data_IF_939767556800
#
_entry.id   IF_939767556800
#
_cell.length_a   1.000
_cell.length_b   1.000
_cell.length_c   1.000
_cell.angle_alpha   90.00
_cell.angle_beta   90.00
_cell.angle_gamma   90.00
#
_symmetry.space_group_name_H-M   'P 1'
#
loop_
_entity.id
_entity.type
_entity.pdbx_description
1 polymer ?
#
# COMPACT_ATOMS: atom_id res chain seq x y z
N UNK A 1 -16.00 -34.13 31.51
CA UNK A 1 -14.99 -34.19 31.36
C UNK A 1 -14.68 -33.80 29.98
N UNK A 2 -14.17 -32.21 30.03
CA UNK A 2 -13.53 -31.21 29.29
C UNK A 2 -13.18 -29.95 29.79
N UNK A 3 -11.85 -30.01 30.48
CA UNK A 3 -10.88 -29.25 29.75
C UNK A 3 -9.13 -29.22 30.02
N UNK A 4 -8.61 -29.75 28.75
CA UNK A 4 -7.26 -29.69 28.95
C UNK A 4 -6.29 -29.44 27.78
N UNK A 5 -6.88 -29.10 26.70
CA UNK A 5 -6.36 -29.15 25.49
C UNK A 5 -6.27 -27.60 25.10
N UNK A 6 -6.57 -26.52 25.61
CA UNK A 6 -6.07 -25.18 25.05
C UNK A 6 -5.39 -24.43 26.22
N UNK A 7 -4.11 -25.08 26.33
CA UNK A 7 -2.84 -24.85 27.08
C UNK A 7 -1.31 -24.77 26.08
N UNK A 8 -1.68 -25.13 24.59
CA UNK A 8 -0.64 -25.72 23.81
C UNK A 8 -0.21 -24.35 22.65
N UNK A 9 -0.79 -23.93 22.72
CA UNK A 9 -0.65 -22.75 21.60
C UNK A 9 -0.06 -21.16 22.07
N UNK A 10 0.22 -21.05 23.79
CA UNK A 10 0.81 -19.61 23.91
C UNK A 10 2.39 -19.61 24.63
N UNK A 11 3.11 -20.64 23.36
CA UNK A 11 4.58 -20.87 23.33
C UNK A 11 5.51 -20.29 22.69
N UNK A 12 5.29 -19.27 21.86
CA UNK A 12 6.32 -18.34 21.14
C UNK A 12 5.61 -17.06 20.69
N UNK A 13 6.47 -15.92 20.73
CA UNK A 13 6.50 -15.04 20.29
C UNK A 13 5.49 -13.59 20.13
N UNK A 14 5.40 -13.74 21.72
CA UNK A 14 4.43 -12.31 22.34
C UNK A 14 4.79 -11.94 23.23
N UNK A 15 5.86 -11.73 23.22
CA UNK A 15 6.81 -11.26 24.78
C UNK A 15 7.43 -9.98 24.42
N UNK A 16 7.93 -9.38 23.05
CA UNK A 16 8.51 -7.73 23.11
C UNK A 16 7.09 -6.89 22.48
N UNK A 17 6.20 -6.80 22.20
CA UNK A 17 5.41 -5.57 21.60
C UNK A 17 5.03 -4.60 23.31
N UNK A 18 4.57 -5.39 24.26
CA UNK A 18 3.53 -5.34 25.04
C UNK A 18 4.33 -4.09 26.49
N UNK A 19 6.14 -3.55 26.52
CA UNK A 19 6.94 -2.92 27.29
C UNK A 19 6.81 -1.20 27.11
N UNK A 20 6.22 -0.77 26.01
CA UNK A 20 6.52 0.72 26.12
C UNK A 20 4.92 1.88 25.72
N UNK A 21 4.35 1.95 26.65
CA UNK A 21 3.51 3.21 26.66
C UNK A 21 2.78 3.26 28.07
N UNK A 22 3.03 3.62 29.47
CA UNK A 22 2.34 3.40 30.68
C UNK A 22 3.79 4.32 31.58
N UNK A 23 3.99 5.88 31.04
CA UNK A 23 5.13 6.72 31.98
C UNK A 23 4.08 8.31 31.33
N UNK A 24 3.05 8.48 31.90
CA UNK A 24 2.70 10.19 31.88
C UNK A 24 1.17 10.17 32.64
N UNK A 25 0.79 11.09 33.56
CA UNK A 25 -0.19 11.88 34.28
C UNK A 25 -0.62 10.96 35.29
N UNK A 26 -0.49 11.73 36.69
CA UNK A 26 -0.56 12.48 37.14
C UNK A 26 -1.92 13.65 36.76
N UNK A 27 -3.05 13.91 37.32
CA UNK A 27 -3.14 14.41 39.22
C UNK A 27 -4.29 14.38 39.33
N UNK A 28 -4.98 14.59 40.61
CA UNK A 28 -4.27 14.83 41.85
C UNK A 28 -5.32 14.37 42.78
N UNK A 29 -5.20 14.84 44.27
CA UNK A 29 -5.52 14.94 45.32
C UNK A 29 -6.21 16.20 46.09
N UNK A 30 -7.46 16.53 46.75
CA UNK A 30 -7.98 17.12 47.19
C UNK A 30 -9.61 17.04 47.07
N UNK A 31 -10.66 17.59 48.42
CA UNK A 31 -10.25 17.72 49.28
C UNK A 31 -11.20 17.73 50.61
N UNK A 32 -10.48 18.10 52.02
CA UNK A 32 -11.61 18.35 53.29
C UNK A 32 -12.49 17.25 53.30
N UNK A 33 -12.46 17.45 55.50
CA UNK A 33 -13.19 16.45 55.92
C UNK A 33 -14.69 17.79 56.51
N UNK A 34 -15.90 16.73 56.71
CA UNK A 34 -16.57 17.42 58.17
C UNK A 34 -17.43 15.97 58.48
N UNK A 35 -17.76 16.03 59.53
CA UNK A 35 -18.51 14.52 60.44
C UNK A 35 -20.01 15.46 60.53
N UNK A 36 -20.91 14.15 60.22
CA UNK A 36 -22.29 14.15 61.16
C UNK A 36 -22.16 12.50 61.24
N UNK A 37 -22.33 11.86 62.87
CA UNK A 37 -22.89 11.25 63.01
C UNK A 37 -24.43 10.48 63.51
N UNK A 38 -24.96 9.80 61.93
CA UNK A 38 -26.51 9.89 62.64
C UNK A 38 -26.46 8.24 62.61
N UNK A 39 -27.25 7.70 63.86
CA UNK A 39 -27.55 6.15 63.76
C UNK A 39 -28.89 5.99 63.15
N UNK A 40 -28.88 5.23 61.98
CA UNK A 40 -30.37 4.93 61.15
C UNK A 40 -30.26 3.34 60.91
N UNK A 41 -31.11 3.39 60.76
CA UNK A 41 -31.72 1.25 61.32
C UNK A 41 -30.58 0.59 60.28
N UNK A 42 -30.34 -0.68 60.84
CA UNK A 42 -29.89 -2.00 60.14
C UNK A 42 -30.98 -2.88 59.02
N UNK A 43 -30.83 -2.59 57.93
CA UNK A 43 -31.56 -3.12 57.06
C UNK A 43 -31.31 -3.05 55.19
N UNK A 44 -30.63 -3.87 54.45
CA UNK A 44 -30.79 -4.92 53.32
C UNK A 44 -29.14 -4.22 53.07
N UNK A 45 -28.31 -5.20 54.24
CA UNK A 45 -26.58 -5.45 53.16
C UNK A 45 -27.35 -6.57 52.19
N UNK A 46 -27.25 -6.19 50.82
CA UNK A 46 -26.98 -7.26 49.85
C UNK A 46 -26.20 -8.29 50.03
N UNK A 47 -26.25 -9.53 50.38
CA UNK A 47 -25.46 -10.67 50.40
C UNK A 47 -24.46 -11.15 49.57
N UNK A 48 -23.11 -11.32 50.60
CA UNK A 48 -21.75 -10.54 49.92
C UNK A 48 -21.29 -11.69 48.87
N UNK A 49 -22.12 -12.57 49.03
CA UNK A 49 -21.78 -13.73 47.05
C UNK A 49 -22.55 -13.09 46.38
N UNK A 50 -23.47 -12.50 46.15
CA UNK A 50 -24.19 -12.00 44.96
C UNK A 50 -23.25 -10.42 43.80
N UNK A 51 -22.10 -10.39 44.66
CA UNK A 51 -21.26 -9.55 44.47
C UNK A 51 -19.86 -10.37 43.26
N UNK A 52 -19.58 -10.45 44.17
CA UNK A 52 -18.52 -11.85 43.54
C UNK A 52 -18.94 -12.77 42.12
N UNK A 53 -19.73 -13.29 42.47
CA UNK A 53 -20.72 -14.10 41.00
C UNK A 53 -20.49 -12.91 39.58
N UNK A 54 -20.76 -11.44 40.05
CA UNK A 54 -20.98 -10.56 39.14
C UNK A 54 -19.35 -9.77 38.71
N UNK A 55 -18.55 -9.79 39.84
CA UNK A 55 -17.50 -9.88 39.11
C UNK A 55 -16.45 -10.89 38.35
N UNK A 56 -16.86 -11.97 38.78
CA UNK A 56 -16.07 -13.16 38.34
C UNK A 56 -16.65 -13.05 36.69
N UNK A 57 -18.30 -12.71 36.38
CA UNK A 57 -18.35 -12.53 35.22
C UNK A 57 -18.15 -11.52 34.24
N UNK A 58 -17.87 -10.18 34.86
CA UNK A 58 -17.41 -9.15 34.13
C UNK A 58 -15.92 -9.10 33.88
N UNK A 59 -15.29 -9.95 34.31
CA UNK A 59 -13.66 -10.27 34.72
C UNK A 59 -13.88 -11.04 33.17
N UNK A 60 -14.54 -11.99 33.25
CA UNK A 60 -14.40 -13.23 31.89
C UNK A 60 -14.87 -12.33 30.86
N UNK A 61 -15.69 -11.32 31.01
CA UNK A 61 -16.14 -10.85 29.55
C UNK A 61 -15.05 -9.52 28.71
N UNK A 62 -14.18 -8.71 30.22
CA UNK A 62 -13.27 -8.12 29.64
C UNK A 62 -11.97 -8.83 28.99
N UNK A 63 -11.68 -10.34 29.74
CA UNK A 63 -11.18 -10.83 29.36
C UNK A 63 -11.51 -11.57 27.52
N UNK A 64 -12.29 -11.74 27.43
CA UNK A 64 -12.83 -12.12 26.01
C UNK A 64 -12.58 -11.06 25.10
N UNK A 65 -13.21 -9.93 25.46
CA UNK A 65 -13.17 -8.93 24.82
C UNK A 65 -11.46 -7.98 24.72
N UNK A 66 -10.14 -8.45 25.50
CA UNK A 66 -9.29 -7.77 25.34
C UNK A 66 -8.65 -8.89 23.76
N UNK A 67 -8.97 -10.58 24.58
CA UNK A 67 -8.36 -11.59 23.04
C UNK A 67 -9.01 -11.38 21.92
N UNK A 68 -9.93 -11.20 21.72
CA UNK A 68 -10.87 -10.75 20.67
C UNK A 68 -9.99 -9.62 19.65
N UNK A 69 -9.76 -8.36 20.76
CA UNK A 69 -9.09 -7.36 19.97
C UNK A 69 -7.46 -7.71 19.62
N UNK A 70 -7.03 -8.47 19.99
CA UNK A 70 -5.89 -9.00 19.76
C UNK A 70 -5.40 -9.73 18.39
N UNK A 71 -6.83 -10.38 17.88
CA UNK A 71 -6.82 -11.28 16.87
C UNK A 71 -6.99 -10.78 15.63
N UNK A 72 -7.69 -9.34 15.88
CA UNK A 72 -7.73 -8.25 14.79
C UNK A 72 -6.84 -7.17 14.63
N UNK A 73 -5.64 -7.53 15.82
CA UNK A 73 -4.71 -7.01 15.45
C UNK A 73 -3.47 -7.36 13.81
N UNK A 74 -4.00 -6.71 12.69
CA UNK A 74 -3.07 -7.14 11.44
C UNK A 74 -1.79 -6.39 11.39
N UNK A 75 -0.68 -7.17 11.29
CA UNK A 75 0.72 -6.56 11.60
C UNK A 75 0.73 -5.57 10.41
N UNK A 76 0.91 -4.28 10.39
CA UNK A 76 1.25 -3.50 9.47
C UNK A 76 3.13 -3.82 8.97
N UNK A 77 2.97 -4.66 8.11
CA UNK A 77 4.36 -4.46 7.19
C UNK A 77 5.35 -3.52 7.22
N UNK A 78 6.57 -3.02 7.73
CA UNK A 78 7.23 -1.67 7.45
C UNK A 78 8.18 -2.69 6.80
N UNK A 79 8.20 -1.58 5.31
CA UNK A 79 9.36 -1.57 4.36
C UNK A 79 10.79 -1.34 4.70
N UNK A 80 11.13 -0.59 6.14
CA UNK A 80 12.22 -0.57 6.77
C UNK A 80 12.68 -2.07 7.15
N UNK A 81 12.00 -2.74 7.29
CA UNK A 81 12.45 -4.07 8.57
C UNK A 81 12.51 -5.27 7.47
N UNK A 82 12.48 -4.98 5.93
CA UNK A 82 12.60 -6.25 4.89
C UNK A 82 13.67 -6.28 4.97
N UNK A 83 14.68 -7.14 4.89
CA UNK A 83 16.32 -7.38 4.23
C UNK A 83 16.03 -7.19 2.36
N UNK A 84 17.45 -6.57 2.87
CA UNK A 84 17.62 -6.81 1.03
C UNK A 84 18.25 -7.75 0.66
N UNK A 85 17.93 -8.55 -0.12
CA UNK A 85 18.86 -9.90 -0.15
C UNK A 85 18.57 -10.30 -1.33
N UNK A 86 17.53 -10.07 -2.59
CA UNK A 86 17.51 -9.80 -4.07
C UNK A 86 18.18 -8.79 -4.55
N UNK A 87 19.01 -9.47 -5.90
CA UNK A 87 19.23 -9.01 -6.36
C UNK A 87 18.67 -8.73 -7.88
N UNK A 88 17.77 -7.74 -8.60
CA UNK A 88 17.05 -7.54 -9.65
C UNK A 88 17.78 -6.54 -11.16
N UNK A 89 17.42 -7.34 -11.58
CA UNK A 89 18.24 -6.50 -13.29
C UNK A 89 17.36 -6.92 -14.33
N UNK A 90 16.96 -5.41 -14.96
CA UNK A 90 16.15 -5.59 -16.25
C UNK A 90 16.16 -4.87 -17.20
N UNK A 91 16.54 -5.88 -18.36
CA UNK A 91 16.67 -5.58 -19.71
C UNK A 91 15.62 -5.68 -20.88
N UNK A 92 15.63 -4.70 -22.03
CA UNK A 92 14.46 -4.79 -23.41
C UNK A 92 14.75 -5.81 -23.59
N UNK A 93 14.35 -6.30 -25.05
CA UNK A 93 14.92 -7.14 -26.21
C UNK A 93 16.11 -7.01 -26.63
N UNK A 94 16.53 -8.14 -27.38
CA UNK A 94 18.00 -7.98 -27.30
C UNK A 94 18.81 -7.68 -26.79
N UNK A 95 18.67 -7.87 -25.08
CA UNK A 95 20.00 -7.56 -24.42
C UNK A 95 19.79 -6.15 -24.07
N UNK A 96 19.21 -4.51 -24.89
CA UNK A 96 19.30 -3.79 -24.83
C UNK A 96 19.12 -2.84 -23.40
N UNK A 97 18.63 -1.50 -23.43
CA UNK A 97 18.47 -0.70 -22.24
C UNK A 97 16.80 -0.76 -22.65
N UNK A 98 16.33 -1.05 -21.33
CA UNK A 98 14.76 -0.88 -21.40
C UNK A 98 14.11 0.51 -21.25
N UNK A 99 15.29 1.39 -22.00
CA UNK A 99 14.44 2.65 -21.87
C UNK A 99 13.69 3.11 -23.44
N UNK A 100 12.57 3.53 -23.02
CA UNK A 100 11.82 4.19 -24.39
C UNK A 100 10.54 2.86 -24.79
N UNK A 101 10.36 2.05 -24.11
CA UNK A 101 9.83 0.63 -23.74
C UNK A 101 7.88 1.13 -24.10
N UNK A 102 7.57 0.50 -25.09
CA UNK A 102 6.41 1.34 -25.52
C UNK A 102 5.28 0.56 -24.59
N UNK A 103 4.24 0.58 -23.70
CA UNK A 103 2.87 -0.06 -22.99
C UNK A 103 2.35 -0.80 -24.39
N UNK A 104 2.24 -2.09 -24.15
CA UNK A 104 1.34 -3.06 -24.78
C UNK A 104 2.16 -3.42 -26.60
N UNK A 105 3.20 -3.20 -26.37
CA UNK A 105 4.28 -3.61 -27.81
C UNK A 105 5.41 -4.04 -27.09
N UNK A 106 6.14 -3.41 -26.03
CA UNK A 106 7.89 -4.25 -26.09
C UNK A 106 7.50 -5.08 -24.79
N UNK A 107 8.51 -6.10 -25.01
CA UNK A 107 8.70 -7.06 -23.74
C UNK A 107 9.94 -6.57 -23.71
N UNK A 108 9.47 -6.62 -21.86
CA UNK A 108 11.10 -6.77 -21.07
C UNK A 108 11.15 -7.91 -20.16
N UNK A 109 12.44 -8.21 -20.53
CA UNK A 109 13.28 -9.50 -19.63
C UNK A 109 14.04 -9.00 -18.06
N UNK A 110 13.07 -9.43 -17.14
CA UNK A 110 13.55 -8.96 -15.59
C UNK A 110 13.96 -10.51 -15.36
N UNK A 111 15.08 -10.14 -14.89
CA UNK A 111 15.70 -11.33 -14.18
C UNK A 111 15.90 -10.82 -12.80
N UNK A 112 15.83 -11.93 -11.68
CA UNK A 112 16.10 -11.72 -10.39
C UNK A 112 16.95 -13.00 -9.38
N UNK A 113 17.60 -13.11 -8.53
CA UNK A 113 18.56 -13.79 -8.17
C UNK A 113 18.79 -13.62 -6.53
N UNK A 114 19.20 -14.46 -5.73
CA UNK A 114 19.95 -14.15 -4.63
C UNK A 114 21.26 -13.53 -4.75
N UNK A 115 21.37 -12.19 -3.75
CA UNK A 115 22.32 -11.75 -3.90
C UNK A 115 23.59 -12.65 -3.24
N UNK A 116 24.65 -13.32 -3.76
CA UNK A 116 25.48 -13.81 -3.26
C UNK A 116 26.36 -13.54 -1.78
N UNK A 117 26.43 -12.19 -1.92
CA UNK A 117 27.12 -10.98 -1.07
C UNK A 117 26.07 -11.10 -0.33
N UNK A 118 24.82 -11.04 0.35
CA UNK A 118 24.03 -11.10 1.48
C UNK A 118 24.10 -12.57 2.10
N UNK A 119 24.85 -12.97 3.04
CA UNK A 119 24.65 -14.09 3.97
C UNK A 119 23.30 -13.62 4.70
N UNK A 120 22.42 -14.18 3.72
CA UNK A 120 20.55 -14.42 4.37
C UNK A 120 20.23 -15.50 4.08
N UNK A 121 19.56 -15.78 5.12
CA UNK A 121 18.94 -16.84 5.64
C UNK A 121 17.64 -17.01 4.16
N UNK A 122 17.75 -17.91 3.62
CA UNK A 122 16.98 -18.26 2.31
C UNK A 122 15.34 -19.19 2.76
N UNK A 123 15.51 -19.99 3.78
CA UNK A 123 14.86 -20.61 3.80
C UNK A 123 13.67 -20.91 4.21
N UNK A 124 13.23 -19.37 4.21
CA UNK A 124 11.76 -18.84 4.47
C UNK A 124 10.97 -18.39 3.05
N UNK A 125 11.88 -18.28 2.23
CA UNK A 125 11.29 -18.17 0.99
C UNK A 125 10.48 -18.50 0.31
N UNK A 126 9.55 -18.74 -0.51
CA UNK A 126 8.76 -19.60 -1.39
C UNK A 126 8.04 -19.16 -2.39
N UNK A 127 7.91 -17.71 -2.48
CA UNK A 127 7.94 -17.60 -4.39
C UNK A 127 8.45 -16.10 -4.15
N UNK A 128 8.25 -15.70 -5.19
CA UNK A 128 8.87 -14.11 -5.74
C UNK A 128 8.18 -13.15 -6.75
N UNK A 129 7.77 -12.43 -5.39
CA UNK A 129 6.05 -11.50 -6.79
C UNK A 129 7.61 -9.73 -7.30
N UNK A 130 7.03 -9.98 -8.54
CA UNK A 130 8.11 -8.93 -9.26
C UNK A 130 6.66 -7.27 -9.24
N UNK A 131 7.35 -6.40 -8.88
CA UNK A 131 6.44 -5.17 -9.13
C UNK A 131 7.46 -3.97 -9.71
N UNK A 132 6.49 -3.53 -10.09
CA UNK A 132 7.08 -2.23 -11.66
C UNK A 132 6.53 -0.83 -10.12
N UNK A 133 7.73 -0.19 -10.30
CA UNK A 133 7.86 1.07 -8.81
C UNK A 133 8.18 2.14 -9.62
N UNK A 134 7.58 3.39 -9.51
CA UNK A 134 7.59 4.60 -10.04
C UNK A 134 9.12 5.48 -9.33
N UNK A 135 10.02 5.75 -10.36
CA UNK A 135 10.96 6.28 -10.11
C UNK A 135 11.20 7.26 -8.96
N UNK A 136 11.53 8.00 -8.47
CA UNK A 136 11.64 9.67 -7.68
C UNK A 136 11.62 10.58 -8.26
N UNK A 137 11.98 11.11 -10.01
CA UNK A 137 11.65 11.89 -10.57
C UNK A 137 10.00 11.93 -10.87
N UNK A 138 10.04 10.86 -10.99
CA UNK A 138 8.28 10.31 -11.19
C UNK A 138 7.47 10.78 -10.01
N UNK A 139 7.44 10.72 -9.38
CA UNK A 139 6.74 11.05 -7.47
C UNK A 139 6.29 12.26 -7.37
N UNK A 140 7.93 13.42 -7.91
CA UNK A 140 7.05 14.92 -7.84
C UNK A 140 5.86 15.17 -8.22
N UNK A 141 5.21 15.86 -7.02
CA UNK A 141 4.00 16.85 -7.66
C UNK A 141 2.88 15.50 -7.52
N UNK A 142 3.25 14.13 -7.42
CA UNK A 142 2.36 13.26 -7.91
C UNK A 142 2.07 12.77 -6.39
N UNK A 143 1.15 12.78 -5.77
CA UNK A 143 0.91 12.17 -4.15
C UNK A 143 -0.04 10.83 -4.68
N UNK A 144 -0.40 10.25 -5.88
CA UNK A 144 -0.78 9.28 -5.86
C UNK A 144 0.49 8.19 -6.27
N UNK A 145 1.29 8.66 -6.46
CA UNK A 145 2.67 7.77 -6.53
C UNK A 145 3.72 7.85 -5.64
N UNK A 146 3.47 8.25 -4.63
CA UNK A 146 4.18 8.39 -3.57
C UNK A 146 4.43 7.33 -2.15
N UNK A 147 5.92 7.31 -2.36
CA UNK A 147 6.34 5.80 -1.92
C UNK A 147 5.85 6.26 0.04
N UNK A 148 5.45 4.77 0.71
CA UNK A 148 5.19 4.85 2.06
C UNK A 148 6.47 3.62 2.89
N UNK A 149 6.44 3.77 3.93
CA UNK A 149 6.81 2.77 4.73
C UNK A 149 6.20 1.69 5.20
N UNK A 150 4.75 2.21 5.38
CA UNK A 150 3.68 0.91 5.85
C UNK A 150 3.43 0.39 4.15
N UNK A 151 4.01 -0.54 4.17
CA UNK A 151 3.91 -1.89 2.44
C UNK A 151 2.74 -2.02 1.89
N UNK A 152 1.61 -1.84 2.54
CA UNK A 152 0.36 -1.81 2.40
C UNK A 152 -0.52 -0.48 2.06
N UNK A 153 0.34 0.39 2.01
CA UNK A 153 0.17 2.05 1.60
C UNK A 153 1.16 2.24 1.04
N UNK A 154 1.90 1.92 0.14
CA UNK A 154 2.83 2.22 -0.68
C UNK A 154 2.11 2.34 -1.88
N UNK A 155 2.07 3.34 -2.29
CA UNK A 155 1.78 3.39 -3.85
C UNK A 155 2.70 3.73 -5.27
N UNK A 156 3.99 3.72 -4.47
CA UNK A 156 5.34 3.48 -5.54
C UNK A 156 5.34 2.14 -6.54
N UNK A 157 4.39 1.40 -5.56
CA UNK A 157 4.48 -0.12 -6.50
C UNK A 157 3.43 -0.60 -6.82
N UNK A 158 2.69 -0.13 -7.34
CA UNK A 158 1.28 -0.67 -7.49
C UNK A 158 0.52 -1.22 -8.48
N UNK A 159 2.02 -1.49 -9.83
CA UNK A 159 1.79 -2.71 -10.53
C UNK A 159 2.49 -4.65 -10.46
N UNK A 160 1.66 -5.31 -11.38
CA UNK A 160 2.01 -6.17 -10.55
C UNK A 160 3.03 -6.95 -12.22
N UNK A 161 3.95 -7.76 -12.20
CA UNK A 161 4.54 -8.03 -13.36
C UNK A 161 4.66 -9.30 -13.29
N UNK A 162 3.32 -9.90 -13.94
CA UNK A 162 3.12 -10.94 -14.19
C UNK A 162 2.86 -11.77 -12.64
N UNK A 163 2.65 -13.35 -12.99
CA UNK A 163 2.07 -13.86 -11.59
C UNK A 163 3.32 -14.19 -10.38
N UNK A 164 3.31 -14.25 -9.03
CA UNK A 164 4.40 -14.88 -8.45
C UNK A 164 4.70 -16.14 -8.64
N UNK A 165 6.39 -16.04 -8.73
CA UNK A 165 7.14 -16.88 -9.09
C UNK A 165 7.81 -17.78 -8.34
N UNK A 166 7.70 -19.48 -8.49
CA UNK A 166 8.61 -19.96 -7.14
C UNK A 166 10.11 -19.73 -6.93
N UNK A 167 10.46 -19.63 -6.08
CA UNK A 167 11.81 -18.97 -5.08
C UNK A 167 12.87 -20.17 -5.82
N UNK A 168 14.36 -19.83 -6.51
CA UNK A 168 15.39 -20.26 -6.66
C UNK A 168 16.59 -19.55 -6.54
N UNK A 169 17.65 -20.21 -5.63
CA UNK A 169 18.67 -19.60 -4.75
C UNK A 169 19.27 -18.93 -6.50
N UNK A 170 19.29 -19.66 -7.35
CA UNK A 170 20.33 -19.21 -8.80
C UNK A 170 19.62 -18.04 -9.52
N UNK A 171 18.46 -17.75 -9.05
CA UNK A 171 17.43 -16.36 -9.78
C UNK A 171 16.61 -17.53 -10.89
N UNK A 172 15.97 -16.56 -11.59
CA UNK A 172 15.14 -16.74 -12.39
C UNK A 172 14.70 -15.52 -13.80
N UNK A 173 14.72 -15.98 -14.43
CA UNK A 173 13.94 -14.70 -15.54
C UNK A 173 12.37 -14.68 -16.16
N UNK A 174 12.06 -13.72 -16.66
CA UNK A 174 10.48 -13.60 -16.33
C UNK A 174 10.23 -12.91 -17.80
N UNK A 175 9.61 -13.11 -18.89
CA UNK A 175 9.49 -11.94 -19.78
C UNK A 175 8.38 -11.52 -19.76
N UNK A 176 7.75 -10.28 -19.63
CA UNK A 176 6.73 -9.01 -19.39
C UNK A 176 6.37 -8.47 -20.25
N UNK A 177 5.25 -8.44 -21.14
CA UNK A 177 4.93 -7.37 -21.99
C UNK A 177 4.30 -6.02 -20.68
N UNK A 178 4.74 -5.04 -21.66
CA UNK A 178 4.49 -3.68 -20.48
C UNK A 178 2.89 -3.81 -20.66
N UNK A 179 2.41 -3.22 -19.73
CA UNK A 179 0.69 -3.16 -19.46
C UNK A 179 0.38 -2.14 -20.35
N UNK A 180 -0.96 -2.06 -21.00
CA UNK A 180 -1.36 -0.91 -21.33
C UNK A 180 -2.03 0.17 -20.73
N UNK A 181 -2.52 -0.35 -19.03
CA UNK A 181 -2.69 0.48 -18.32
C UNK A 181 -1.28 1.61 -17.36
N UNK A 182 -0.24 0.96 -18.08
CA UNK A 182 1.16 1.85 -17.67
C UNK A 182 1.08 2.93 -17.66
N UNK A 183 0.85 3.99 -17.32
CA UNK A 183 1.24 5.26 -17.33
C UNK A 183 2.74 5.71 -17.76
N UNK A 184 2.63 7.04 -18.54
CA UNK A 184 3.79 7.79 -18.70
C UNK A 184 4.47 8.32 -17.40
N UNK A 185 5.94 7.35 -17.15
CA UNK A 185 7.02 8.06 -16.02
C UNK A 185 7.97 6.96 -16.40
N UNK A 186 9.09 7.39 -15.58
CA UNK A 186 10.14 6.78 -14.81
C UNK A 186 10.12 5.37 -14.17
N UNK A 187 10.22 4.10 -13.98
CA UNK A 187 10.51 3.30 -13.23
C UNK A 187 11.77 2.23 -12.99
N UNK A 188 11.39 1.58 -11.99
CA UNK A 188 12.53 0.50 -11.59
C UNK A 188 11.88 -0.64 -11.29
N UNK A 189 12.25 -1.91 -11.05
CA UNK A 189 11.58 -2.92 -10.69
C UNK A 189 11.91 -3.80 -9.32
N UNK A 190 10.87 -3.89 -8.98
CA UNK A 190 11.22 -4.36 -6.80
C UNK A 190 10.97 -5.67 -7.32
N UNK A 191 11.64 -6.78 -6.48
CA UNK A 191 11.17 -7.94 -6.55
C UNK A 191 10.97 -8.38 -5.09
N UNK A 192 9.84 -8.74 -4.85
CA UNK A 192 9.29 -9.28 -3.11
C UNK A 192 9.72 -10.80 -3.09
N UNK A 193 10.29 -11.03 -1.77
CA UNK A 193 10.38 -12.46 -1.29
C UNK A 193 9.13 -12.75 -0.40
N UNK A 194 8.29 -13.69 -0.68
CA UNK A 194 6.89 -13.85 0.32
C UNK A 194 7.81 -15.35 0.39
N UNK A 195 7.06 -15.90 2.39
CA UNK A 195 6.72 -16.93 2.65
C UNK A 195 5.77 -17.78 2.26
N UNK A 196 5.56 -19.07 3.11
CA UNK A 196 4.36 -19.48 2.67
C UNK A 196 2.81 -18.91 3.33
N UNK A 197 3.02 -18.02 3.77
CA UNK A 197 1.46 -16.91 4.34
C UNK A 197 1.66 -16.12 3.18
N UNK A 198 2.38 -15.65 2.69
CA UNK A 198 2.31 -14.74 1.01
C UNK A 198 3.03 -13.32 1.71
N UNK A 199 3.30 -13.55 3.16
CA UNK A 199 3.99 -11.97 3.49
C UNK A 199 4.92 -11.45 3.03
N UNK A 200 5.02 -10.25 3.05
CA UNK A 200 6.48 -9.75 2.14
C UNK A 200 7.65 -10.09 3.62
N UNK A 201 8.76 -10.94 3.02
CA UNK A 201 9.71 -10.77 4.53
C UNK A 201 11.26 -10.08 3.40
N UNK A 202 11.51 -10.42 2.22
CA UNK A 202 12.49 -9.83 2.11
C UNK A 202 12.34 -8.80 0.82
N UNK A 203 13.36 -8.37 0.40
CA UNK A 203 13.19 -7.51 -0.76
C UNK A 203 14.01 -7.38 -1.68
N UNK A 204 14.37 -7.50 -3.21
CA UNK A 204 15.88 -6.52 -4.32
C UNK A 204 14.97 -5.50 -4.86
N UNK A 205 15.77 -4.66 -5.35
CA UNK A 205 15.21 -3.57 -6.35
C UNK A 205 16.49 -3.23 -7.34
N UNK A 206 16.31 -2.97 -8.55
CA UNK A 206 17.07 -2.63 -10.10
C UNK A 206 18.07 -1.46 -9.11
N UNK A 207 17.02 -0.89 -8.42
CA UNK A 207 17.80 1.02 -8.55
C UNK A 207 17.99 1.10 -6.69
N UNK A 208 18.87 2.37 -6.78
CA UNK A 208 19.41 2.92 -5.38
C UNK A 208 18.13 2.88 -4.43
N UNK A 209 18.94 2.93 -3.27
CA UNK A 209 17.58 3.43 -2.63
C UNK A 209 17.14 4.89 -2.12
N UNK A 210 18.01 5.83 -3.32
CA UNK A 210 17.38 7.62 -3.86
C UNK A 210 15.89 6.85 -4.82
N UNK A 211 15.99 5.86 -5.07
CA UNK A 211 15.41 5.79 -6.69
C UNK A 211 15.59 6.45 -7.75
N UNK A 212 17.07 6.91 -8.07
CA UNK A 212 17.29 7.70 -9.15
C UNK A 212 18.25 7.05 -10.25
N UNK A 213 19.04 5.58 -9.69
CA UNK A 213 19.66 4.78 -10.72
C UNK A 213 18.93 4.09 -11.58
N UNK A 214 19.67 3.25 -12.06
CA UNK A 214 18.47 1.83 -13.13
C UNK A 214 17.47 2.50 -13.86
N UNK A 215 16.88 3.74 -13.94
CA UNK A 215 15.64 3.91 -14.72
C UNK A 215 15.34 4.20 -15.83
N UNK A 216 14.06 3.44 -16.17
CA UNK A 216 13.74 3.16 -17.60
C UNK A 216 12.46 3.89 -17.87
N UNK A 217 12.39 5.16 -18.71
CA UNK A 217 10.98 5.44 -19.01
C UNK A 217 10.13 4.30 -19.92
N UNK A 218 8.21 4.19 -19.60
CA UNK A 218 7.90 4.03 -20.41
C UNK A 218 6.97 4.75 -21.34
N UNK A 219 7.02 4.47 -22.32
CA UNK A 219 5.94 5.26 -23.29
C UNK A 219 4.47 4.44 -23.49
N UNK A 220 3.33 5.14 -22.60
CA UNK A 220 1.95 5.06 -23.09
C UNK A 220 1.64 5.02 -24.35
N UNK A 221 1.02 3.94 -24.46
CA UNK A 221 -0.21 4.25 -25.84
C UNK A 221 -0.62 5.55 -26.18
N UNK A 222 -0.35 6.14 -27.17
CA UNK A 222 -0.83 7.33 -27.75
C UNK A 222 -2.19 6.93 -27.74
N UNK A 223 -3.52 7.72 -26.80
CA UNK A 223 -5.14 7.98 -26.71
C UNK A 223 -5.01 8.83 -27.66
N UNK A 224 -4.07 9.46 -28.38
CA UNK A 224 -4.58 10.85 -29.11
C UNK A 224 -4.14 10.41 -30.92
N UNK A 225 -5.43 9.61 -31.31
CA UNK A 225 -5.63 9.23 -32.78
C UNK A 225 -5.85 10.49 -33.37
N UNK A 226 -5.19 10.71 -34.76
CA UNK A 226 -5.36 11.81 -35.52
C UNK A 226 -6.96 12.49 -35.66
N UNK A 227 -7.60 11.07 -36.36
CA UNK A 227 -9.09 11.60 -35.77
C UNK A 227 -9.84 11.86 -34.70
N UNK A 228 -9.09 12.44 -33.18
CA UNK A 228 -9.55 13.22 -32.64
C UNK A 228 -9.10 14.51 -32.61
N UNK A 229 -8.05 14.87 -33.32
CA UNK A 229 -7.63 15.87 -33.44
C UNK A 229 -7.94 16.78 -34.47
N UNK A 230 -8.42 16.15 -35.73
CA UNK A 230 -9.18 16.39 -36.63
C UNK A 230 -10.63 16.67 -36.21
N UNK A 231 -11.20 15.71 -35.48
CA UNK A 231 -12.70 16.59 -35.08
C UNK A 231 -12.70 17.44 -34.20
N UNK A 232 -11.73 17.89 -33.53
CA UNK A 232 -11.71 18.85 -32.12
C UNK A 232 -11.61 20.28 -33.46
N UNK A 233 -9.91 20.21 -33.99
CA UNK A 233 -10.13 21.38 -34.96
C UNK A 233 -11.69 21.55 -36.07
N UNK A 234 -12.28 20.56 -36.86
CA UNK A 234 -13.48 21.10 -37.27
C UNK A 234 -14.80 21.26 -36.35
N UNK A 235 -15.15 21.29 -35.11
CA UNK A 235 -15.90 21.52 -33.89
C UNK A 235 -15.49 23.09 -33.41
N UNK A 236 -13.69 23.29 -33.41
CA UNK A 236 -13.12 24.69 -33.25
C UNK A 236 -14.04 25.29 -34.50
N UNK A 237 -13.60 24.87 -35.40
CA UNK A 237 -13.69 26.20 -36.73
C UNK A 237 -15.16 26.21 -37.33
N UNK A 238 -16.03 25.17 -36.97
CA UNK A 238 -17.71 25.72 -36.47
C UNK A 238 -17.69 25.77 -35.92
N UNK A 239 -17.41 26.20 -34.79
CA UNK A 239 -17.91 27.36 -33.75
C UNK A 239 -18.17 28.51 -33.84
N UNK A 240 -16.22 29.09 -34.48
CA UNK A 240 -15.99 30.40 -34.96
C UNK A 240 -17.12 30.75 -36.48
N UNK A 241 -16.98 29.97 -37.35
CA UNK A 241 -17.69 30.03 -38.45
C UNK A 241 -19.28 30.81 -38.11
N UNK A 242 -19.69 29.65 -37.36
CA UNK A 242 -21.43 29.77 -36.79
C UNK A 242 -21.82 31.21 -36.22
N UNK A 243 -20.96 31.70 -35.06
CA UNK A 243 -20.79 32.98 -34.64
C UNK A 243 -20.60 34.46 -35.54
N UNK A 244 -19.78 33.95 -36.50
CA UNK A 244 -19.59 34.82 -37.38
C UNK A 244 -20.46 34.99 -38.64
N UNK A 245 -21.24 34.12 -38.70
CA UNK A 245 -22.29 33.71 -39.55
C UNK A 245 -23.65 34.35 -38.83
N UNK A 246 -24.00 34.62 -37.46
CA UNK A 246 -24.75 35.26 -36.57
C UNK A 246 -24.49 36.62 -36.83
N UNK A 247 -23.45 37.27 -36.47
CA UNK A 247 -23.09 38.29 -36.53
C UNK A 247 -23.31 39.13 -37.84
N UNK A 248 -22.80 38.78 -38.80
CA UNK A 248 -23.30 38.74 -40.67
C UNK A 248 -24.74 38.82 -41.17
N UNK A 249 -25.48 37.99 -39.98
CA UNK A 249 -26.95 37.51 -40.62
C UNK A 249 -27.55 38.99 -39.65
N UNK A 250 -27.42 39.34 -38.48
CA UNK A 250 -27.82 40.44 -37.92
C UNK A 250 -27.87 41.60 -38.30
N UNK A 251 -26.57 41.48 -39.13
CA UNK A 251 -25.84 43.21 -39.75
C UNK A 251 -26.85 43.41 -40.93
N UNK A 252 -26.88 42.22 -41.89
CA UNK A 252 -27.98 42.73 -42.82
C UNK A 252 -29.62 42.55 -41.96
N UNK A 253 -29.73 41.94 -41.46
CA UNK A 253 -31.35 41.89 -41.15
C UNK A 253 -31.66 43.18 -40.38
N UNK A 254 -30.84 43.95 -39.52
CA UNK A 254 -31.07 45.56 -39.04
C UNK A 254 -30.57 46.03 -40.51
N UNK A 255 -30.04 46.05 -41.54
CA UNK A 255 -30.59 46.88 -42.58
C UNK A 255 -31.82 46.71 -43.87
N UNK A 256 -32.45 45.59 -43.97
CA UNK A 256 -33.58 44.96 -44.21
C UNK A 256 -34.43 46.06 -43.71
N UNK A 257 -34.78 45.93 -42.09
CA UNK A 257 -35.70 46.93 -41.61
C UNK A 257 -36.08 47.95 -41.27
N UNK A 258 -34.97 48.75 -42.18
CA UNK A 258 -34.92 49.78 -42.25
C UNK A 258 -35.65 50.50 -43.31
N UNK A 259 -36.76 50.41 -43.34
CA UNK A 259 -38.10 50.77 -44.53
C UNK A 259 -38.97 51.00 -44.23
#
# INVERSE_FOLDING_TARGET
MLPALIAIYCTHDCRSACAAKLLKSKTSNQFISSGQTYKLAPSLFPSRGSMDLLVLRVSSLLMFVLLMLCILAEGATLFSELSESLAVYVTGADNSSPNGTKAGTNELFVTWALNSTAQVDDSAYRSVELKLCFGAPSQIDRRWRKTNDILSKDKSCSFDIGSPQPYQRAGNSTVWIVGNDIPFAQYFVRAYGLDSAGEKVAYGQSSNAQRTSNLFTVEPISGRRASIDIAAAVFSAFSVLSLCGFFLYEKMSAKGNKA
#
